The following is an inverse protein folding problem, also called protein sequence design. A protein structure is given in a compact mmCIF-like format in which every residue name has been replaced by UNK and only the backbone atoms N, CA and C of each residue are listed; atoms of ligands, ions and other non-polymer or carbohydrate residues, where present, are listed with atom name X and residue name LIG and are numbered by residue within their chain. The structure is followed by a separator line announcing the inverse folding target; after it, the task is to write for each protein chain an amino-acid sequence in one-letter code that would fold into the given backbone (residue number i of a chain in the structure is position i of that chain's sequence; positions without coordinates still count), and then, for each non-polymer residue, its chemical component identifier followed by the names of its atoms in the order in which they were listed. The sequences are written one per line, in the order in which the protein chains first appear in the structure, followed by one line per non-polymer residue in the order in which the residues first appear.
data_IF_158948328549
#
_entry.id   IF_158948328549
#
_cell.length_a   1.000
_cell.length_b   1.000
_cell.length_c   1.000
_cell.angle_alpha   90.00
_cell.angle_beta   90.00
_cell.angle_gamma   90.00
#
_symmetry.space_group_name_H-M   'P 1'
#
loop_
_entity.id
_entity.type
_entity.pdbx_description
1 polymer ?
#
# COMPACT_ATOMS: atom_id res chain seq x y z
N UNK A 1 0.37 20.15 -7.47
CA UNK A 1 0.23 19.27 -6.51
C UNK A 1 0.18 18.95 -5.12
N UNK A 2 -0.49 18.35 -3.94
CA UNK A 2 -0.33 18.76 -2.90
C UNK A 2 -1.29 17.18 -2.20
N UNK A 3 -0.32 16.75 -1.25
CA UNK A 3 -1.07 15.72 -0.36
C UNK A 3 -1.29 16.64 0.86
N UNK A 4 -2.72 16.21 1.31
CA UNK A 4 -3.01 16.99 2.75
C UNK A 4 -3.48 15.58 3.40
N UNK A 5 -2.81 15.24 4.76
CA UNK A 5 -3.41 14.44 5.59
C UNK A 5 -3.89 15.51 7.11
N UNK A 6 -5.38 15.07 7.35
CA UNK A 6 -5.51 15.62 8.65
C UNK A 6 -6.04 14.69 9.57
N UNK A 7 -6.52 15.05 10.66
CA UNK A 7 -7.42 14.66 11.95
C UNK A 7 -7.76 15.33 12.97
N UNK A 8 -8.31 15.21 14.07
CA UNK A 8 -9.73 14.27 13.62
C UNK A 8 -10.77 14.56 12.33
N UNK A 9 -11.16 13.60 12.10
CA UNK A 9 -11.73 13.30 10.58
C UNK A 9 -13.54 13.47 10.79
N UNK A 10 -13.92 14.25 12.56
CA UNK A 10 -14.91 13.92 12.57
C UNK A 10 -15.24 15.27 13.73
N UNK A 11 -16.26 16.19 13.77
CA UNK A 11 -16.73 17.07 14.65
C UNK A 11 -18.01 16.85 15.29
N UNK A 12 -17.62 16.41 16.80
CA UNK A 12 -18.67 16.17 17.26
C UNK A 12 -20.18 15.42 17.19
N UNK A 13 -19.56 14.44 16.74
CA UNK A 13 -20.57 13.35 16.02
C UNK A 13 -21.07 14.03 14.79
N UNK A 14 -21.25 14.66 14.36
CA UNK A 14 -22.34 15.50 13.55
C UNK A 14 -21.70 15.80 12.38
N UNK A 15 -20.72 15.82 12.33
CA UNK A 15 -19.64 16.20 10.88
C UNK A 15 -18.53 15.21 10.72
N UNK A 16 -18.43 14.28 9.37
CA UNK A 16 -17.54 13.40 9.22
C UNK A 16 -17.16 14.27 7.96
N UNK A 17 -15.65 13.92 7.55
CA UNK A 17 -14.80 14.17 6.16
C UNK A 17 -14.76 12.55 5.81
N UNK A 18 -14.82 12.94 4.52
CA UNK A 18 -15.03 11.50 3.71
C UNK A 18 -14.04 11.92 2.13
N UNK A 19 -13.30 10.84 1.74
CA UNK A 19 -12.28 11.47 0.14
C UNK A 19 -11.73 12.33 0.14
N UNK A 20 -11.67 13.29 -0.29
CA UNK A 20 -10.56 13.97 -0.85
C UNK A 20 -10.66 15.59 0.24
N UNK A 21 -11.80 15.58 0.46
CA UNK A 21 -12.37 15.81 2.09
C UNK A 21 -11.17 15.84 3.16
N UNK A 22 -10.54 14.47 3.19
CA UNK A 22 -10.44 14.42 4.89
C UNK A 22 -8.90 13.38 4.44
N UNK A 23 -8.79 13.46 3.05
CA UNK A 23 -7.14 12.76 2.35
C UNK A 23 -7.22 12.97 1.09
N UNK A 24 -6.98 14.39 0.56
CA UNK A 24 -6.46 14.92 -0.61
C UNK A 24 -5.00 13.91 -1.25
N UNK A 25 -5.00 13.35 -2.12
CA UNK A 25 -3.87 12.49 -2.12
C UNK A 25 -3.09 13.10 -3.80
N UNK A 26 -2.04 12.77 -3.94
CA UNK A 26 -1.50 12.85 -5.30
C UNK A 26 -1.92 12.04 -6.22
N UNK A 27 -2.40 12.48 -7.85
CA UNK A 27 -2.75 11.03 -8.46
C UNK A 27 -1.61 10.14 -9.12
N UNK A 28 -0.52 10.25 -8.29
CA UNK A 28 0.70 8.92 -9.03
C UNK A 28 -0.07 7.75 -8.95
N UNK A 29 -0.78 6.98 -7.95
CA UNK A 29 -1.21 5.64 -7.67
C UNK A 29 -2.52 5.81 -8.49
N UNK A 30 -3.25 6.74 -8.73
CA UNK A 30 -4.13 6.63 -9.48
C UNK A 30 -5.43 6.15 -8.28
N UNK A 31 -6.08 5.94 -7.00
CA UNK A 31 -6.16 5.65 -6.20
C UNK A 31 -7.09 6.62 -5.51
N UNK A 32 -7.41 7.96 -5.22
CA UNK A 32 -7.95 8.64 -4.68
C UNK A 32 -9.50 8.24 -4.62
N UNK A 33 -9.97 8.05 -5.90
CA UNK A 33 -11.24 8.06 -6.04
C UNK A 33 -11.79 6.77 -5.70
N UNK A 34 -10.82 5.46 -6.07
CA UNK A 34 -11.05 4.28 -5.37
C UNK A 34 -11.26 3.83 -3.39
N UNK A 35 -9.84 5.06 -3.20
CA UNK A 35 -10.03 5.35 -2.02
C UNK A 35 -11.17 5.84 -0.78
N UNK A 36 -12.04 6.67 -1.51
CA UNK A 36 -12.93 7.63 -1.11
C UNK A 36 -14.17 6.71 -1.48
N UNK A 37 -14.31 5.86 -2.58
CA UNK A 37 -15.47 4.90 -2.50
C UNK A 37 -15.24 4.00 -1.57
N UNK A 38 -13.81 3.02 -1.19
CA UNK A 38 -13.87 2.23 -0.09
C UNK A 38 -14.33 2.76 1.24
N UNK A 39 -14.06 4.49 1.32
CA UNK A 39 -14.88 5.15 2.68
C UNK A 39 -15.91 4.72 2.81
N UNK A 40 -16.80 4.83 1.67
CA UNK A 40 -18.56 4.55 1.29
C UNK A 40 -18.79 3.64 1.94
N UNK A 41 -18.35 2.43 1.14
CA UNK A 41 -18.72 1.05 1.58
C UNK A 41 -18.56 0.98 3.00
N UNK A 42 -17.06 1.53 3.34
CA UNK A 42 -16.68 1.00 5.45
C UNK A 42 -17.64 1.87 6.27
N UNK A 43 -17.91 3.11 5.75
CA UNK A 43 -19.21 4.13 6.48
C UNK A 43 -20.50 3.14 5.94
N UNK A 44 -21.23 2.42 5.19
CA UNK A 44 -22.06 2.25 5.39
C UNK A 44 -22.58 0.35 5.87
N UNK A 45 -21.04 -0.33 5.94
CA UNK A 45 -21.11 -1.34 6.79
C UNK A 45 -20.91 -1.16 8.69
N UNK A 46 -20.01 0.32 8.74
CA UNK A 46 -20.87 0.22 10.11
C UNK A 46 -21.66 1.08 10.47
N UNK A 47 -22.65 1.78 9.73
CA UNK A 47 -23.99 1.95 9.71
C UNK A 47 -25.20 0.74 9.92
N UNK A 48 -24.74 -0.24 9.33
CA UNK A 48 -25.44 -1.44 9.51
C UNK A 48 -24.95 -1.99 10.85
N UNK A 49 -23.91 -1.94 10.94
CA UNK A 49 -23.14 -2.99 12.18
C UNK A 49 -23.52 -1.99 13.69
N UNK A 50 -24.24 -0.43 13.80
CA UNK A 50 -24.29 -0.18 14.84
C UNK A 50 -25.50 0.04 14.85
N UNK A 51 -26.25 0.10 14.31
CA UNK A 51 -27.78 0.26 13.91
C UNK A 51 -27.79 1.84 14.08
N UNK A 52 -27.32 2.65 12.96
CA UNK A 52 -27.37 3.83 12.76
C UNK A 52 -26.84 4.92 14.13
N UNK A 53 -26.40 4.26 15.45
CA UNK A 53 -25.65 4.53 16.35
C UNK A 53 -24.39 5.81 15.79
N UNK A 54 -24.70 7.15 15.38
CA UNK A 54 -23.54 7.82 15.24
C UNK A 54 -22.41 8.34 16.17
N UNK A 55 -22.78 8.18 17.40
CA UNK A 55 -21.60 8.19 18.30
C UNK A 55 -20.69 6.92 18.74
N UNK A 56 -21.41 5.56 17.94
CA UNK A 56 -20.03 4.92 17.89
C UNK A 56 -19.72 4.91 16.09
N UNK A 57 -20.45 4.84 15.49
CA UNK A 57 -19.74 5.12 13.79
C UNK A 57 -18.80 5.34 13.35
N UNK A 58 -18.90 7.08 13.90
CA UNK A 58 -17.87 7.97 13.33
C UNK A 58 -16.58 8.15 14.25
N UNK A 59 -16.89 7.89 15.53
CA UNK A 59 -15.52 7.21 16.22
C UNK A 59 -14.60 6.01 15.81
N UNK A 60 -14.96 4.71 15.38
CA UNK A 60 -14.55 3.84 14.59
C UNK A 60 -14.47 3.95 12.94
N UNK A 61 -14.79 4.72 12.11
CA UNK A 61 -14.71 5.06 11.31
C UNK A 61 -13.13 5.65 10.93
N UNK A 62 -13.01 7.03 11.36
CA UNK A 62 -11.93 7.42 11.67
C UNK A 62 -10.43 6.54 11.20
N UNK A 63 -11.10 5.75 12.82
CA UNK A 63 -9.92 5.16 13.63
C UNK A 63 -9.64 4.13 12.24
N UNK A 64 -10.76 3.34 11.64
CA UNK A 64 -10.41 2.98 10.60
C UNK A 64 -9.92 2.85 9.23
N UNK A 65 -10.70 4.31 9.12
CA UNK A 65 -9.83 4.51 7.48
C UNK A 65 -8.53 5.62 7.30
N UNK A 66 -8.47 6.64 8.59
CA UNK A 66 -7.15 6.98 8.86
C UNK A 66 -6.21 6.55 8.32
N UNK A 67 -5.49 5.31 8.78
CA UNK A 67 -4.34 4.93 8.10
C UNK A 67 -4.30 4.84 7.05
N UNK A 68 -5.52 3.82 6.24
CA UNK A 68 -5.38 3.51 4.54
C UNK A 68 -5.44 5.09 4.27
N UNK A 69 -6.14 5.78 4.81
CA UNK A 69 -6.30 7.41 3.66
C UNK A 69 -4.49 7.78 3.88
N UNK A 70 -3.66 7.77 4.84
CA UNK A 70 -2.27 7.64 5.07
C UNK A 70 -1.92 7.16 4.59
N UNK A 71 -1.55 5.84 4.26
CA UNK A 71 -0.51 4.68 3.73
C UNK A 71 -1.02 5.22 1.95
N UNK A 72 -2.16 5.19 1.21
CA UNK A 72 -2.50 5.78 -0.12
C UNK A 72 -1.75 6.42 -0.60
N UNK A 73 -1.38 7.71 0.69
CA UNK A 73 -0.58 9.04 0.54
C UNK A 73 0.01 8.98 0.32
N UNK A 74 0.77 7.91 0.88
CA UNK A 74 2.58 7.71 1.37
C UNK A 74 2.58 6.87 -0.01
N UNK A 75 1.88 6.16 -0.24
CA UNK A 75 2.16 5.29 -1.53
C UNK A 75 2.38 5.78 -2.93
N UNK A 76 1.48 7.09 -2.90
CA UNK A 76 0.87 7.80 -3.75
C UNK A 76 2.63 8.62 -4.20
N UNK A 77 3.22 9.12 -3.46
CA UNK A 77 4.32 10.21 -3.41
C UNK A 77 5.65 8.75 -3.44
N UNK A 78 5.75 7.89 -3.10
CA UNK A 78 6.57 6.90 -3.44
C UNK A 78 6.30 6.56 -5.12
N UNK A 79 5.36 6.01 -5.47
CA UNK A 79 5.31 5.99 -6.89
C UNK A 79 5.66 7.08 -7.76
N UNK A 80 5.17 7.80 -7.34
CA UNK A 80 6.19 8.75 -7.93
C UNK A 80 7.26 9.99 -7.77
N UNK A 81 8.31 8.98 -7.00
CA UNK A 81 9.48 9.07 -6.43
C UNK A 81 10.08 8.12 -7.90
N UNK A 82 9.63 6.64 -7.54
CA UNK A 82 9.96 5.66 -8.86
C UNK A 82 9.91 5.80 -10.17
N UNK A 83 8.86 6.47 -10.09
CA UNK A 83 8.33 6.45 -11.59
C UNK A 83 9.14 7.54 -12.34
N UNK A 84 9.57 8.77 -11.39
CA UNK A 84 10.89 9.78 -11.85
C UNK A 84 12.16 9.60 -11.97
N UNK A 85 12.61 8.74 -10.50
CA UNK A 85 14.04 8.46 -10.74
C UNK A 85 14.23 6.81 -10.91
N UNK A 86 13.91 6.21 -10.81
CA UNK A 86 14.29 4.97 -10.57
C UNK A 86 14.21 3.89 -12.14
N UNK A 87 13.54 4.34 -13.01
CA UNK A 87 12.86 3.78 -13.87
C UNK A 87 13.57 3.16 -14.78
N UNK A 88 15.06 4.27 -14.99
CA UNK A 88 15.95 3.68 -15.61
C UNK A 88 17.50 3.41 -15.37
N UNK A 89 17.09 3.42 -13.60
CA UNK A 89 18.26 2.41 -13.07
C UNK A 89 18.52 0.87 -13.36
N UNK A 90 19.27 0.39 -13.45
CA UNK A 90 19.50 -0.71 -13.86
C UNK A 90 19.83 -1.63 -12.70
N UNK A 91 20.21 -1.45 -11.09
CA UNK A 91 19.69 -1.87 -10.10
C UNK A 91 18.26 -1.94 -9.70
N UNK A 92 17.72 -1.00 -10.13
CA UNK A 92 16.21 -0.91 -9.77
C UNK A 92 15.66 -2.23 -10.62
N UNK A 93 16.12 -1.94 -11.67
CA UNK A 93 15.45 -3.33 -13.32
C UNK A 93 15.76 -4.19 -12.64
N UNK A 94 17.01 -5.03 -11.95
CA UNK A 94 17.46 -5.80 -11.34
C UNK A 94 16.44 -6.34 -10.41
N UNK A 95 16.41 -5.85 -9.53
CA UNK A 95 15.48 -5.75 -7.95
C UNK A 95 14.07 -5.93 -8.62
N UNK A 96 13.66 -5.41 -9.72
CA UNK A 96 11.68 -5.61 -10.10
C UNK A 96 12.08 -6.78 -10.76
N UNK A 97 12.82 -7.56 -11.70
CA UNK A 97 13.53 -8.87 -12.46
C UNK A 97 13.64 -9.98 -11.29
N UNK A 98 13.78 -9.62 -9.74
CA UNK A 98 14.18 -10.71 -9.04
C UNK A 98 12.48 -10.68 -8.26
N UNK A 99 12.13 -9.81 -8.05
CA UNK A 99 10.35 -9.89 -7.11
C UNK A 99 9.62 -10.44 -8.56
N UNK A 100 9.75 -9.84 -9.34
CA UNK A 100 8.89 -10.63 -10.67
C UNK A 100 8.90 -12.18 -10.28
N UNK A 101 10.20 -12.96 -10.40
CA UNK A 101 10.90 -13.89 -11.20
C UNK A 101 10.41 -14.71 -9.46
N UNK A 102 10.33 -14.14 -8.46
CA UNK A 102 10.36 -14.50 -7.13
C UNK A 102 8.60 -14.93 -7.23
N UNK A 103 7.88 -13.88 -7.54
CA UNK A 103 6.29 -14.05 -7.44
C UNK A 103 5.80 -14.94 -8.07
N UNK A 104 6.13 -15.26 -9.36
CA UNK A 104 5.82 -15.87 -10.16
C UNK A 104 5.68 -17.54 -10.18
N UNK A 105 6.98 -17.85 -9.00
CA UNK A 105 7.43 -19.16 -8.59
C UNK A 105 6.11 -19.43 -7.25
N UNK A 106 6.19 -17.95 -6.35
CA UNK A 106 5.59 -18.53 -5.10
C UNK A 106 4.66 -16.54 -4.69
N UNK A 107 3.35 -17.39 -5.72
CA UNK A 107 2.54 -16.48 -5.64
C UNK A 107 1.51 -15.92 -4.25
N UNK A 108 1.80 -17.36 -3.88
CA UNK A 108 1.27 -17.16 -2.30
C UNK A 108 2.06 -16.56 -1.26
N UNK A 109 3.36 -16.78 -1.68
CA UNK A 109 4.25 -15.90 -0.22
C UNK A 109 4.66 -14.46 -0.97
N UNK A 110 4.93 -13.97 -1.72
CA UNK A 110 4.88 -12.70 -2.50
C UNK A 110 3.81 -12.03 -3.52
N UNK A 111 3.32 -11.39 -3.22
CA UNK A 111 2.17 -10.60 -4.00
C UNK A 111 2.99 -9.00 -4.28
N UNK A 112 3.32 -8.91 -5.40
CA UNK A 112 3.57 -7.45 -5.99
C UNK A 112 3.16 -6.22 -5.16
N UNK A 113 3.45 -4.96 -4.76
CA UNK A 113 3.00 -3.80 -4.00
C UNK A 113 2.20 -3.69 -5.19
N UNK A 114 1.84 -3.22 -5.90
CA UNK A 114 1.35 -2.43 -7.21
C UNK A 114 -0.12 -3.55 -7.23
N UNK A 115 -0.08 -4.97 -7.02
CA UNK A 115 -1.42 -6.01 -7.52
C UNK A 115 -1.93 -5.77 -5.78
N UNK A 116 -1.15 -5.89 -4.71
CA UNK A 116 -1.89 -5.67 -3.53
C UNK A 116 -3.06 -4.49 -2.87
N UNK A 117 -2.04 -3.15 -3.99
CA UNK A 117 -2.80 -2.30 -3.74
C UNK A 117 -4.26 -1.75 -4.87
N UNK A 118 -3.47 -2.18 -6.37
CA UNK A 118 -4.08 -2.26 -7.25
C UNK A 118 -5.45 -3.00 -7.55
N UNK A 119 -5.55 -4.50 -6.77
CA UNK A 119 -6.45 -6.05 -7.58
C UNK A 119 -6.74 -6.85 -6.36
N UNK A 120 -6.52 -6.17 -5.08
CA UNK A 120 -6.58 -6.85 -3.68
C UNK A 120 -7.41 -6.21 -3.10
N UNK A 121 -8.70 -6.08 -3.40
CA UNK A 121 -9.56 -4.75 -2.45
C UNK A 121 -10.24 -5.57 -1.14
N UNK A 122 -9.46 -6.68 -1.07
CA UNK A 122 -9.53 -6.86 0.78
C UNK A 122 -8.29 -7.14 1.34
N UNK A 123 -7.06 -6.46 0.61
CA UNK A 123 -6.18 -5.91 1.81
C UNK A 123 -5.91 -4.74 2.02
N UNK A 124 -5.95 -4.19 2.99
CA UNK A 124 -6.20 -2.48 3.17
C UNK A 124 -5.20 -1.90 2.95
N UNK A 125 -4.64 -0.58 2.36
CA UNK A 125 -3.61 0.13 2.39
C UNK A 125 -2.80 0.32 3.44
N UNK A 126 -3.02 0.29 4.66
CA UNK A 126 -2.07 0.80 5.65
C UNK A 126 -1.24 -0.84 5.78
N UNK A 127 -1.98 -2.05 5.30
CA UNK A 127 -1.42 -3.63 5.20
C UNK A 127 -0.58 -3.69 4.14
N UNK A 128 -0.73 -3.23 2.91
CA UNK A 128 -0.18 -3.22 1.50
C UNK A 128 1.05 -2.45 1.57
N UNK A 129 1.40 -1.31 2.74
CA UNK A 129 2.26 -0.58 2.69
C UNK A 129 3.34 -1.10 3.33
N UNK A 130 2.74 -1.41 4.96
CA UNK A 130 3.71 -2.48 6.00
C UNK A 130 4.68 -3.56 5.45
N UNK A 131 3.47 -4.50 4.17
CA UNK A 131 4.43 -5.71 3.77
C UNK A 131 5.35 -5.19 2.67
N UNK A 132 5.01 -4.31 1.40
CA UNK A 132 6.10 -3.33 0.44
C UNK A 132 7.30 -2.95 1.30
N UNK A 133 7.26 -2.50 2.67
CA UNK A 133 8.80 -2.06 3.52
C UNK A 133 9.30 -3.26 3.97
N UNK A 134 8.41 -4.74 3.80
CA UNK A 134 9.20 -5.33 4.76
C UNK A 134 9.99 -6.36 3.51
N UNK A 135 9.27 -6.02 2.04
CA UNK A 135 9.05 -6.95 0.93
C UNK A 135 10.57 -6.03 0.64
N UNK A 136 10.63 -4.65 0.46
CA UNK A 136 12.07 -3.89 0.22
C UNK A 136 12.84 -4.13 1.26
N UNK A 137 13.01 -4.31 2.81
CA UNK A 137 14.16 -4.92 3.23
C UNK A 137 14.64 -6.12 3.03
N UNK A 138 13.31 -7.17 2.31
CA UNK A 138 14.58 -8.18 2.18
C UNK A 138 15.33 -7.99 0.51
N UNK A 139 14.47 -7.61 -0.48
CA UNK A 139 15.65 -7.39 -1.53
C UNK A 139 16.70 -6.07 -1.04
N UNK A 140 16.44 -5.44 -0.39
CA UNK A 140 17.82 -4.99 0.11
C UNK A 140 19.15 -5.69 0.54
N UNK A 141 18.66 -6.93 1.60
CA UNK A 141 19.42 -7.65 1.77
C UNK A 141 20.18 -8.49 0.11
N UNK A 142 19.10 -9.33 -0.21
CA UNK A 142 19.33 -9.85 -1.46
C UNK A 142 20.24 -8.92 -2.40
N UNK A 143 20.21 -8.10 -2.76
CA UNK A 143 20.20 -7.03 -4.05
C UNK A 143 22.24 -6.23 -3.47
N UNK A 144 22.00 -6.58 -2.04
CA UNK A 144 23.87 -6.59 -1.67
C UNK A 144 24.63 -8.02 -1.60
N UNK A 145 24.10 -8.85 -1.68
CA UNK A 145 25.04 -10.34 -2.78
C UNK A 145 25.81 -9.96 -3.60
N UNK A 146 27.02 -10.49 -3.47
CA UNK A 146 28.01 -10.68 -5.09
C UNK A 146 27.63 -10.95 -5.24
N UNK A 147 27.98 -10.48 -6.78
CA UNK A 147 27.31 -11.19 -8.13
C UNK A 147 25.92 -11.58 -8.37
N UNK A 148 25.05 -10.78 -7.58
CA UNK A 148 23.70 -11.12 -7.70
C UNK A 148 23.21 -10.61 -9.05
N UNK A 149 23.62 -9.73 -9.77
CA UNK A 149 23.23 -9.81 -11.22
C UNK A 149 23.86 -11.03 -12.27
N UNK A 150 24.29 -11.73 -11.70
CA UNK A 150 24.65 -13.24 -12.96
C UNK A 150 23.75 -14.02 -12.29
N UNK A 151 23.62 -14.04 -10.85
CA UNK A 151 23.14 -15.29 -10.18
C UNK A 151 21.32 -15.19 -9.86
N UNK A 152 20.59 -14.04 -10.11
CA UNK A 152 20.04 -13.83 -9.51
C UNK A 152 18.42 -14.35 -9.89
N UNK A 153 18.48 -15.38 -10.72
CA UNK A 153 17.82 -16.30 -10.88
C UNK A 153 18.20 -17.83 -10.47
N UNK A 154 19.12 -17.58 -9.56
CA UNK A 154 19.54 -19.29 -9.32
C UNK A 154 18.78 -19.77 -8.18
N UNK A 155 18.56 -21.02 -7.85
CA UNK A 155 17.85 -21.72 -6.78
C UNK A 155 18.48 -21.16 -5.71
N UNK A 156 19.44 -20.53 -5.13
CA UNK A 156 20.70 -20.47 -3.90
C UNK A 156 19.63 -19.02 -3.71
N UNK A 157 19.62 -18.12 -4.27
CA UNK A 157 18.92 -16.97 -4.32
C UNK A 157 17.30 -16.73 -4.04
N UNK A 158 16.58 -17.61 -4.43
CA UNK A 158 14.95 -18.18 -4.10
C UNK A 158 15.20 -18.86 -3.30
N UNK A 159 16.21 -19.73 -2.18
CA UNK A 159 16.18 -19.96 -1.01
C UNK A 159 15.93 -19.16 -0.21
N UNK A 160 17.26 -18.29 -0.62
CA UNK A 160 17.66 -16.88 0.53
C UNK A 160 16.21 -16.02 0.69
N UNK A 161 15.60 -15.96 -0.30
CA UNK A 161 14.19 -14.62 -0.22
C UNK A 161 13.48 -15.80 0.29
N UNK A 162 13.21 -16.92 0.55
CA UNK A 162 12.28 -18.48 1.04
C UNK A 162 12.51 -18.31 2.70
N UNK A 163 13.90 -18.43 3.20
CA UNK A 163 14.58 -17.68 4.74
C UNK A 163 13.60 -16.80 5.26
N UNK A 164 13.48 -15.86 4.59
CA UNK A 164 13.02 -14.23 5.39
C UNK A 164 11.85 -13.66 5.02
N UNK A 165 10.79 -15.02 4.80
CA UNK A 165 9.55 -14.49 4.86
C UNK A 165 9.07 -14.93 5.70
#
# INVERSE_FOLDING_TARGET
LVTVKCFPWIFDNRVALIGDAAHAIVPFFGQGMNCGFEDCVVLNELIEKHSEDWNKIFPEYQLLRKPDGDAIADLAIANFTEMRDKTADPKFLLQKKIEAHFSAKHPDKWIPLYSMVTYSPHIRYSTALKEGERQEGIMQKIMAIADIDKKWDSEEIEKEILKMI
#
